data_IF_173102105218
#
_entry.id   IF_173102105218
#
_cell.length_a   1.000
_cell.length_b   1.000
_cell.length_c   1.000
_cell.angle_alpha   90.00
_cell.angle_beta   90.00
_cell.angle_gamma   90.00
#
_symmetry.space_group_name_H-M   'P 1'
#
loop_
_entity.id
_entity.type
_entity.pdbx_description
1 polymer ?
#
# COMPACT_ATOMS: atom_id res chain seq x y z
N UNK A 1 -27.88 -11.17 8.17
CA UNK A 1 -27.77 -10.00 8.27
C UNK A 1 -27.15 -10.00 6.73
N UNK A 2 -28.31 -9.24 5.75
CA UNK A 2 -27.96 -8.37 4.69
C UNK A 2 -26.37 -7.97 4.60
N UNK A 3 -25.13 -8.49 3.81
CA UNK A 3 -24.04 -7.90 3.30
C UNK A 3 -24.13 -6.82 3.34
N UNK A 4 -23.68 -5.70 4.44
CA UNK A 4 -23.79 -4.29 4.06
C UNK A 4 -22.36 -3.73 3.35
N UNK A 5 -22.50 -3.70 2.30
CA UNK A 5 -20.77 -3.01 1.68
C UNK A 5 -20.93 -1.43 1.88
N UNK A 6 -19.49 -1.18 2.38
CA UNK A 6 -18.59 0.16 2.43
C UNK A 6 -17.97 0.58 1.74
N UNK A 7 -18.07 1.77 1.15
CA UNK A 7 -17.23 2.54 0.48
C UNK A 7 -16.20 3.23 1.43
N UNK A 8 -14.99 3.80 0.71
CA UNK A 8 -14.17 4.54 1.77
C UNK A 8 -13.64 5.26 0.64
N UNK A 9 -13.40 6.44 1.03
CA UNK A 9 -12.33 7.52 -0.61
C UNK A 9 -11.59 8.48 0.55
N UNK A 10 -10.34 8.02 0.67
CA UNK A 10 -9.30 9.27 1.35
C UNK A 10 -8.82 9.58 0.35
N UNK A 11 -8.30 11.40 0.11
CA UNK A 11 -7.53 11.65 -0.65
C UNK A 11 -6.49 12.54 0.44
N UNK A 12 -4.99 12.69 0.16
CA UNK A 12 -4.40 13.99 0.83
C UNK A 12 -3.77 14.43 -0.42
N UNK A 13 -2.93 15.38 -0.65
CA UNK A 13 -2.02 16.55 -1.04
C UNK A 13 -0.30 16.87 -0.59
N UNK A 14 0.26 16.20 -1.62
CA UNK A 14 1.47 15.88 -1.60
C UNK A 14 2.30 16.98 -1.63
N UNK A 15 3.36 17.82 -1.35
CA UNK A 15 4.08 18.97 -1.76
C UNK A 15 5.19 17.98 -2.86
N UNK A 16 5.13 17.34 -3.83
CA UNK A 16 6.12 16.50 -4.04
C UNK A 16 5.80 15.80 -5.63
N UNK A 17 6.42 15.79 -6.48
CA UNK A 17 6.12 15.15 -7.88
C UNK A 17 5.26 13.65 -7.40
N UNK A 18 4.23 13.63 -8.55
CA UNK A 18 3.65 12.29 -8.76
C UNK A 18 4.33 11.03 -8.98
N UNK A 19 5.73 10.81 -9.64
CA UNK A 19 6.12 10.43 -9.86
C UNK A 19 7.44 9.80 -8.51
N UNK A 20 7.44 10.65 -7.85
CA UNK A 20 8.22 10.48 -6.77
C UNK A 20 7.47 9.59 -5.84
N UNK A 21 6.11 10.43 -5.54
CA UNK A 21 5.33 9.91 -4.86
C UNK A 21 4.69 8.31 -5.39
N UNK A 22 4.22 8.21 -6.36
CA UNK A 22 4.51 6.37 -6.79
C UNK A 22 5.62 5.69 -6.73
N UNK A 23 6.38 5.31 -6.79
CA UNK A 23 7.98 5.24 -6.39
C UNK A 23 7.37 4.33 -5.58
N UNK A 24 6.99 5.72 -3.85
CA UNK A 24 7.40 4.82 -2.76
C UNK A 24 6.54 3.43 -2.62
N UNK A 25 5.11 4.03 -2.84
CA UNK A 25 4.27 3.05 -3.01
C UNK A 25 4.46 1.18 -3.70
N UNK A 26 5.20 2.04 -4.80
CA UNK A 26 5.68 0.23 -5.45
C UNK A 26 6.78 -0.01 -4.46
N UNK A 27 7.61 0.25 -3.78
CA UNK A 27 8.20 -0.21 -2.66
C UNK A 27 8.24 -0.60 -1.23
N UNK A 28 7.36 -1.81 -1.58
CA UNK A 28 6.36 -2.62 -0.46
C UNK A 28 7.51 -3.24 0.86
N UNK A 29 8.64 -3.24 0.29
CA UNK A 29 9.36 -4.07 1.13
C UNK A 29 9.75 -2.88 2.66
N UNK A 30 9.91 -1.44 2.18
CA UNK A 30 9.98 -0.73 3.05
C UNK A 30 8.59 -0.09 3.49
N UNK A 31 7.67 -0.40 3.48
CA UNK A 31 6.11 -0.04 4.00
C UNK A 31 6.42 -0.21 5.72
N UNK A 32 7.34 -1.20 6.63
CA UNK A 32 7.43 -0.50 7.93
C UNK A 32 8.18 0.17 8.31
N UNK A 33 8.49 0.99 6.86
CA UNK A 33 9.12 2.00 7.52
C UNK A 33 8.73 3.57 8.07
N UNK A 34 7.32 3.30 6.97
CA UNK A 34 6.18 4.41 6.62
C UNK A 34 5.06 4.01 7.05
N UNK A 35 4.57 2.80 7.71
CA UNK A 35 3.18 2.23 8.00
C UNK A 35 3.08 2.23 9.35
N UNK A 36 2.85 2.82 10.24
CA UNK A 36 2.79 2.47 11.63
C UNK A 36 2.11 0.77 12.16
N UNK A 37 1.22 0.53 11.51
CA UNK A 37 0.33 -0.81 11.28
C UNK A 37 0.85 -2.06 10.81
N UNK A 38 2.07 -1.48 10.20
CA UNK A 38 3.24 -2.79 9.53
C UNK A 38 4.22 -3.35 10.33
N UNK A 39 4.63 -4.03 11.21
CA UNK A 39 5.43 -4.77 11.50
C UNK A 39 6.35 -5.05 10.78
N UNK A 40 6.11 -5.71 10.07
CA UNK A 40 7.12 -6.88 9.11
C UNK A 40 6.12 -7.26 7.61
N UNK A 41 6.83 -7.11 6.43
CA UNK A 41 6.08 -7.05 5.09
C UNK A 41 6.68 -8.32 4.57
N UNK A 42 6.00 -9.82 3.68
CA UNK A 42 6.57 -10.38 2.85
C UNK A 42 5.86 -10.74 1.69
N UNK A 43 6.87 -10.89 0.58
CA UNK A 43 6.17 -10.53 -0.61
C UNK A 43 5.63 -11.87 -0.97
N UNK A 44 4.88 -12.24 -1.27
CA UNK A 44 3.89 -14.00 -2.22
C UNK A 44 4.61 -14.01 -3.22
N UNK A 45 3.70 -13.07 -3.94
CA UNK A 45 3.62 -12.88 -5.29
C UNK A 45 4.17 -11.62 -6.09
N UNK A 46 5.05 -11.93 -7.53
CA UNK A 46 5.13 -11.08 -8.06
C UNK A 46 4.82 -11.32 -9.85
N UNK A 47 3.63 -10.31 -10.78
CA UNK A 47 3.36 -10.42 -11.93
C UNK A 47 3.35 -9.05 -12.85
N UNK A 48 4.25 -9.03 -13.40
CA UNK A 48 4.75 -7.91 -13.71
C UNK A 48 3.89 -6.56 -12.49
N UNK A 49 3.36 -5.62 -13.04
CA UNK A 49 2.46 -4.63 -12.50
C UNK A 49 1.63 -5.12 -10.94
N UNK A 50 1.53 -5.93 -10.68
CA UNK A 50 0.74 -6.95 -9.68
C UNK A 50 1.67 -7.25 -8.86
N UNK A 51 1.61 -6.91 -7.12
CA UNK A 51 2.32 -7.58 -6.04
C UNK A 51 1.41 -7.78 -5.22
N UNK A 52 1.61 -8.94 -4.25
CA UNK A 52 0.63 -9.58 -3.53
C UNK A 52 1.60 -9.86 -2.45
N UNK A 53 1.46 -8.95 -1.19
CA UNK A 53 1.95 -8.89 -0.07
C UNK A 53 1.33 -9.73 1.28
N UNK A 54 1.89 -10.22 2.05
CA UNK A 54 1.67 -9.96 3.44
C UNK A 54 2.02 -9.54 4.34
N UNK A 55 1.37 -8.94 5.31
CA UNK A 55 2.13 -8.29 6.31
C UNK A 55 1.38 -8.20 7.92
N UNK A 56 2.31 -8.41 8.89
CA UNK A 56 1.82 -8.41 10.28
C UNK A 56 2.03 -6.92 10.79
#
# INVERSE_FOLDING_TARGET
MPNTTYEIVMSRRLKQSSVKAFKVVEDLERFPEFMPNVNSLTLLEEDGNRKVAAWD
#
